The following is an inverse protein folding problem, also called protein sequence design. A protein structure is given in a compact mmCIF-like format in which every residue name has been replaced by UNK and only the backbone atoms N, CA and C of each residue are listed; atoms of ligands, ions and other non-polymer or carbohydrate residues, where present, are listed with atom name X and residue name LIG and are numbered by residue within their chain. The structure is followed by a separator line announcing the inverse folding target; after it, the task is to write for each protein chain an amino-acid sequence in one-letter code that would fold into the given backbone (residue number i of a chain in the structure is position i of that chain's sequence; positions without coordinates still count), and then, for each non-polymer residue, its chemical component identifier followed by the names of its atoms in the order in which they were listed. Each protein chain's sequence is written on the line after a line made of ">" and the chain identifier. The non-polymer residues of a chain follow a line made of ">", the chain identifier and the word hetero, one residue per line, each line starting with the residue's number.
data_IF_183287246791
#
_entry.id   IF_183287246791
#
_cell.length_a   1.000
_cell.length_b   1.000
_cell.length_c   1.000
_cell.angle_alpha   90.00
_cell.angle_beta   90.00
_cell.angle_gamma   90.00
#
_symmetry.space_group_name_H-M   'P 1'
#
loop_
_entity.id
_entity.type
_entity.pdbx_description
1 polymer ?
#
# COMPACT_ATOMS: atom_id res chain seq x y z
N UNK A 1 -6.02 4.45 22.15
CA UNK A 1 -5.44 3.13 22.51
C UNK A 1 -6.55 2.41 22.45
N UNK A 2 -7.92 2.54 23.41
CA UNK A 2 -9.17 1.31 23.21
C UNK A 2 -9.87 1.26 21.88
N UNK A 3 -9.75 1.63 21.08
CA UNK A 3 -10.30 1.49 19.51
C UNK A 3 -9.31 0.70 18.79
N UNK A 4 -8.01 0.70 19.56
CA UNK A 4 -6.84 -0.11 18.64
C UNK A 4 -7.16 -1.75 18.36
N UNK A 5 -7.50 -2.56 19.28
CA UNK A 5 -7.66 -3.80 18.96
C UNK A 5 -8.80 -3.92 17.74
N UNK A 6 -9.87 -3.38 17.81
CA UNK A 6 -11.06 -3.22 17.23
C UNK A 6 -10.24 -2.92 15.35
N UNK A 7 -9.30 -2.02 15.52
CA UNK A 7 -8.71 -1.98 14.28
C UNK A 7 -8.01 -3.15 13.80
N UNK A 8 -7.45 -2.77 14.14
CA UNK A 8 -6.77 -4.31 13.64
C UNK A 8 -7.25 -5.84 13.59
N UNK A 9 -8.49 -5.89 14.60
CA UNK A 9 -9.94 -7.09 14.50
C UNK A 9 -10.12 -6.97 12.76
N UNK A 10 -10.58 -5.41 12.77
CA UNK A 10 -11.06 -5.21 11.11
C UNK A 10 -10.30 -5.28 10.04
N UNK A 11 -9.01 -5.08 10.32
CA UNK A 11 -8.03 -5.29 9.06
C UNK A 11 -7.32 -6.36 8.71
N UNK A 12 -7.21 -7.07 9.92
CA UNK A 12 -6.53 -8.50 10.04
C UNK A 12 -8.08 -9.66 9.17
N UNK A 13 -9.03 -9.22 9.56
CA UNK A 13 -10.43 -10.13 9.25
C UNK A 13 -10.14 -9.27 7.73
N UNK A 14 -10.24 -8.64 7.13
CA UNK A 14 -10.35 -8.27 5.42
C UNK A 14 -9.68 -8.28 5.16
N UNK A 15 -8.26 -8.22 5.39
CA UNK A 15 -7.37 -8.72 4.47
C UNK A 15 -7.00 -10.52 4.27
N UNK A 16 -7.43 -11.24 5.56
CA UNK A 16 -7.42 -12.47 5.69
C UNK A 16 -8.63 -12.87 4.88
N UNK A 17 -9.62 -12.38 4.83
CA UNK A 17 -10.60 -12.65 3.62
C UNK A 17 -10.41 -12.63 2.98
N UNK A 18 -9.92 -11.45 2.24
CA UNK A 18 -9.70 -11.15 0.66
C UNK A 18 -8.27 -11.97 0.32
N UNK A 19 -7.46 -12.40 1.27
CA UNK A 19 -6.53 -13.30 0.52
C UNK A 19 -7.16 -15.22 0.65
N UNK A 20 -7.90 -15.41 0.92
CA UNK A 20 -8.60 -16.33 1.40
C UNK A 20 -10.17 -16.47 0.51
N UNK A 21 -10.57 -15.35 -0.08
CA UNK A 21 -11.61 -15.45 -1.08
C UNK A 21 -11.25 -15.47 -2.67
N UNK A 22 -10.53 -14.48 -2.92
CA UNK A 22 -9.37 -14.76 -4.14
C UNK A 22 -8.27 -15.69 -4.12
N UNK A 23 -8.24 -16.46 -2.87
CA UNK A 23 -7.18 -17.41 -3.09
C UNK A 23 -7.16 -18.34 -4.31
N UNK A 24 -5.70 -18.49 -4.23
CA UNK A 24 -5.33 -19.21 -5.94
C UNK A 24 -6.10 -21.18 -5.67
N UNK A 25 -6.34 -21.27 -6.91
CA UNK A 25 -7.07 -22.51 -6.81
C UNK A 25 -6.32 -23.67 -6.21
N UNK A 26 -4.88 -23.37 -6.97
CA UNK A 26 -3.75 -24.32 -5.98
C UNK A 26 -3.23 -24.71 -5.01
N UNK A 27 -3.81 -24.09 -3.83
CA UNK A 27 -3.91 -24.15 -2.50
C UNK A 27 -5.24 -24.41 -1.78
N UNK A 28 -6.02 -25.10 -3.09
CA UNK A 28 -7.07 -25.62 -2.89
C UNK A 28 -8.73 -24.30 -1.83
N UNK A 29 -8.26 -23.36 -1.25
CA UNK A 29 -8.98 -22.39 -0.96
C UNK A 29 -10.44 -22.39 -1.98
N UNK A 30 -10.72 -22.33 -2.76
CA UNK A 30 -12.15 -22.77 -3.95
C UNK A 30 -12.59 -23.92 -3.42
N UNK A 31 -12.01 -24.96 -2.67
CA UNK A 31 -13.20 -25.75 -2.08
C UNK A 31 -13.78 -25.43 -0.18
N UNK A 32 -13.29 -24.63 0.12
CA UNK A 32 -13.76 -24.07 1.38
C UNK A 32 -15.15 -22.93 1.31
N UNK A 33 -15.94 -23.40 1.75
CA UNK A 33 -17.27 -22.84 1.45
C UNK A 33 -17.01 -21.49 2.20
N UNK A 34 -18.06 -20.24 1.84
CA UNK A 34 -17.46 -19.11 1.99
C UNK A 34 -17.66 -18.68 3.52
N UNK A 35 -18.65 -19.75 4.43
CA UNK A 35 -19.04 -19.39 5.73
C UNK A 35 -17.74 -19.82 6.43
N UNK A 36 -16.95 -21.20 6.22
CA UNK A 36 -15.49 -21.46 6.67
C UNK A 36 -14.45 -20.27 6.37
N UNK A 37 -14.88 -19.47 5.35
CA UNK A 37 -13.48 -18.48 5.07
C UNK A 37 -13.78 -17.04 5.89
N UNK A 38 -14.74 -17.01 6.24
CA UNK A 38 -15.76 -16.21 7.32
C UNK A 38 -15.25 -16.74 8.51
N UNK A 39 -15.15 -17.71 9.34
CA UNK A 39 -14.91 -18.49 10.51
C UNK A 39 -13.59 -18.09 10.70
N UNK A 40 -12.92 -18.63 9.41
CA UNK A 40 -11.07 -18.86 9.55
C UNK A 40 -10.77 -17.27 10.03
N UNK A 41 -11.49 -16.03 9.25
CA UNK A 41 -10.25 -14.90 8.91
C UNK A 41 -10.77 -14.19 10.32
N UNK A 42 -12.74 -14.25 11.31
CA UNK A 42 -12.93 -14.11 12.14
C UNK A 42 -12.14 -14.21 13.47
N UNK A 43 -12.01 -15.73 13.20
CA UNK A 43 -11.39 -16.39 14.25
C UNK A 43 -9.45 -16.10 14.25
N UNK A 44 -8.64 -16.16 13.50
CA UNK A 44 -7.55 -15.47 13.19
C UNK A 44 -7.73 -13.63 14.00
N UNK A 45 -8.17 -13.41 13.24
CA UNK A 45 -8.82 -11.41 13.74
C UNK A 45 -8.31 -11.54 15.09
N UNK A 46 -9.68 -12.02 15.54
CA UNK A 46 -10.08 -12.38 17.13
C UNK A 46 -8.85 -12.73 17.73
N UNK A 47 -8.04 -13.65 17.56
CA UNK A 47 -7.21 -14.08 18.38
C UNK A 47 -5.71 -12.70 18.27
N UNK A 48 -5.49 -12.62 16.86
CA UNK A 48 -4.75 -11.03 16.98
C UNK A 48 -5.19 -9.91 17.77
N UNK A 49 -6.09 -9.72 17.49
CA UNK A 49 -7.08 -8.80 18.55
C UNK A 49 -7.04 -8.24 19.64
N UNK A 50 -6.96 -10.09 20.46
CA UNK A 50 -6.77 -10.29 21.77
C UNK A 50 -5.04 -10.28 22.37
N UNK A 51 -4.36 -10.80 21.48
CA UNK A 51 -3.18 -10.94 21.59
C UNK A 51 -2.28 -9.09 21.56
N UNK A 52 -2.79 -7.93 20.90
CA UNK A 52 -2.96 -6.82 20.65
C UNK A 52 -3.31 -6.19 22.07
N UNK A 53 -4.51 -6.44 22.75
CA UNK A 53 -4.94 -6.03 23.72
C UNK A 53 -4.31 -6.01 24.93
N UNK A 54 -3.88 -7.40 25.14
CA UNK A 54 -3.44 -7.95 26.14
C UNK A 54 -1.44 -8.09 26.66
N UNK A 55 -1.25 -7.89 25.39
CA UNK A 55 0.33 -8.30 25.20
C UNK A 55 0.66 -6.81 24.74
N UNK A 56 0.40 -6.38 23.39
CA UNK A 56 0.99 -5.26 22.87
C UNK A 56 0.54 -4.05 23.62
N UNK A 57 -0.52 -3.53 23.19
CA UNK A 57 -1.47 -2.65 23.95
C UNK A 57 -0.95 -2.26 25.15
N UNK A 58 -0.15 -2.77 26.00
CA UNK A 58 0.33 -2.39 27.46
C UNK A 58 2.05 -1.94 27.48
N UNK A 59 2.33 -2.96 26.34
CA UNK A 59 4.11 -2.56 26.44
C UNK A 59 3.80 -1.37 25.53
N UNK A 60 3.11 -1.16 24.57
CA UNK A 60 3.45 -0.24 23.37
C UNK A 60 3.22 1.37 24.71
N UNK A 61 1.98 0.78 25.39
CA UNK A 61 1.84 2.48 26.36
C UNK A 61 2.82 2.20 26.85
N UNK A 62 4.06 1.14 27.89
CA UNK A 62 5.00 1.78 28.40
C UNK A 62 6.14 2.01 27.81
N UNK A 63 6.17 1.92 26.53
CA UNK A 63 7.58 2.16 25.71
C UNK A 63 7.16 3.36 25.12
N UNK A 64 6.24 4.19 25.20
CA UNK A 64 5.41 5.04 24.20
C UNK A 64 5.59 6.00 25.88
N UNK A 65 4.91 6.10 26.96
CA UNK A 65 5.37 7.02 27.97
C UNK A 65 6.91 6.59 28.27
N UNK A 66 7.73 6.40 28.03
CA UNK A 66 9.63 5.94 28.46
C UNK A 66 10.23 6.81 27.16
N UNK A 67 9.48 6.76 26.27
CA UNK A 67 9.93 7.83 25.22
C UNK A 67 10.22 9.19 25.59
N UNK A 68 8.72 9.40 25.93
CA UNK A 68 8.41 10.89 26.30
C UNK A 68 9.19 10.89 27.09
N UNK A 69 9.36 10.30 28.14
CA UNK A 69 10.30 10.71 29.64
C UNK A 69 11.57 10.84 29.48
N UNK A 70 12.47 10.51 28.22
CA UNK A 70 13.80 10.51 27.87
C UNK A 70 13.46 11.61 26.97
N UNK A 71 12.73 12.30 26.15
CA UNK A 71 12.74 13.36 25.40
C UNK A 71 12.55 14.62 26.69
N UNK A 72 11.98 14.95 27.62
CA UNK A 72 11.86 15.23 28.59
C UNK A 72 13.17 15.89 29.54
N UNK A 73 13.66 14.56 29.59
CA UNK A 73 14.95 14.62 30.80
C UNK A 73 16.19 15.40 29.62
N UNK A 74 16.12 15.29 27.78
CA UNK A 74 17.23 15.56 27.18
C UNK A 74 16.38 17.24 26.57
N UNK A 75 15.26 17.93 27.32
CA UNK A 75 15.74 19.77 27.02
C UNK A 75 16.76 20.45 28.13
N UNK A 76 18.04 20.03 27.78
CA UNK A 76 18.62 20.98 27.98
C UNK A 76 18.31 21.87 26.52
N UNK A 77 18.71 23.07 26.54
CA UNK A 77 18.33 24.28 25.27
C UNK A 77 18.56 23.53 24.04
N UNK A 78 18.43 22.58 23.58
CA UNK A 78 19.23 22.39 22.22
C UNK A 78 18.65 22.73 20.51
N UNK A 79 17.77 24.00 20.28
CA UNK A 79 17.91 24.94 19.29
C UNK A 79 18.11 23.72 18.04
N UNK A 80 16.90 22.54 17.76
CA UNK A 80 17.03 22.06 16.51
C UNK A 80 17.34 23.20 15.66
N UNK A 81 18.39 23.61 14.89
CA UNK A 81 18.30 24.45 13.80
C UNK A 81 18.56 23.44 13.02
N UNK A 82 17.17 23.89 11.95
CA UNK A 82 16.81 23.50 10.38
C UNK A 82 17.67 24.41 9.55
N UNK A 83 18.24 23.95 8.47
CA UNK A 83 19.36 24.23 7.77
C UNK A 83 18.23 25.95 7.07
N UNK A 84 19.48 26.65 7.18
CA UNK A 84 18.50 28.29 6.33
C UNK A 84 19.24 27.74 5.07
N UNK A 85 18.04 28.01 4.15
CA UNK A 85 18.49 28.49 2.94
C UNK A 85 17.75 29.87 2.21
N UNK A 86 18.85 30.16 2.15
CA UNK A 86 18.79 31.73 1.81
C UNK A 86 17.76 33.21 1.42
N UNK A 87 16.94 33.87 2.05
CA UNK A 87 16.69 34.89 1.36
C UNK A 87 16.96 36.13 2.09
N UNK A 88 17.90 37.16 1.42
CA UNK A 88 18.16 38.44 1.88
C UNK A 88 16.78 39.32 2.73
N UNK A 89 17.38 40.48 3.82
CA UNK A 89 15.95 41.57 4.52
C UNK A 89 14.96 42.25 4.01
N UNK A 90 14.10 42.82 4.23
CA UNK A 90 13.64 43.54 4.61
C UNK A 90 12.73 43.97 5.58
N UNK A 91 13.71 45.05 6.48
CA UNK A 91 12.93 45.76 7.53
C UNK A 91 11.94 46.84 7.24
N UNK A 92 10.43 46.43 7.64
CA UNK A 92 9.87 47.71 8.25
C UNK A 92 8.84 47.16 9.50
N UNK A 93 9.31 47.73 11.11
CA UNK A 93 7.77 48.02 12.02
C UNK A 93 7.42 49.13 11.50
N UNK A 94 6.08 48.87 11.27
CA UNK A 94 5.18 50.05 11.31
C UNK A 94 4.26 48.85 13.08
N UNK A 95 3.98 50.11 14.11
CA UNK A 95 3.14 49.58 14.92
C UNK A 95 1.69 50.07 14.84
N UNK A 96 0.67 49.42 14.38
CA UNK A 96 -0.50 49.65 14.24
C UNK A 96 -1.50 48.95 15.27
N UNK A 97 -2.31 49.40 16.43
CA UNK A 97 -2.86 49.96 17.27
C UNK A 97 -3.72 48.33 17.40
N UNK A 98 -4.20 47.80 17.98
CA UNK A 98 -5.70 46.87 18.48
C UNK A 98 -6.21 46.27 17.84
N UNK A 99 -7.34 45.68 18.14
CA UNK A 99 -7.91 43.86 17.65
C UNK A 99 -7.98 43.22 16.86
N UNK A 100 -6.41 42.51 17.07
CA UNK A 100 -5.84 41.56 15.98
C UNK A 100 -5.56 39.84 16.85
N UNK A 101 -5.06 40.33 17.96
CA UNK A 101 -4.52 39.54 18.80
C UNK A 101 -5.25 38.38 19.31
N UNK A 102 -6.71 38.04 18.96
CA UNK A 102 -7.51 36.50 19.26
C UNK A 102 -7.33 35.90 17.78
N UNK A 103 -7.22 36.57 16.81
CA UNK A 103 -7.47 35.37 15.30
C UNK A 103 -5.75 34.80 14.90
N UNK A 104 -4.74 35.69 15.28
CA UNK A 104 -3.13 34.64 15.21
C UNK A 104 -3.17 33.96 15.99
N UNK A 105 -3.72 34.14 17.51
CA UNK A 105 -3.60 33.64 18.37
C UNK A 105 -4.64 31.96 18.61
N UNK A 106 -5.97 32.21 17.38
CA UNK A 106 -6.49 30.86 17.28
C UNK A 106 -5.73 30.11 16.10
N UNK A 107 -5.07 30.70 14.99
CA UNK A 107 -4.49 30.50 13.70
C UNK A 107 -3.79 29.66 14.30
N UNK A 108 -2.10 30.26 15.78
CA UNK A 108 -1.64 29.63 16.26
C UNK A 108 -1.86 28.42 17.17
N UNK A 109 -3.09 28.06 17.40
CA UNK A 109 -3.71 27.08 18.13
C UNK A 109 -4.24 25.84 17.07
N UNK A 110 -3.87 26.25 15.92
CA UNK A 110 -4.40 25.11 14.16
C UNK A 110 -3.02 25.13 13.68
N UNK A 111 -2.15 25.71 14.40
CA UNK A 111 -0.34 25.52 14.03
C UNK A 111 -0.16 24.84 15.47
N UNK A 112 -0.74 24.06 16.26
CA UNK A 112 -0.09 23.15 16.86
C UNK A 112 0.86 22.30 16.66
N UNK A 113 2.12 22.11 17.17
CA UNK A 113 3.37 21.44 16.40
C UNK A 113 3.30 19.61 16.95
N UNK A 114 3.13 19.15 16.38
CA UNK A 114 3.01 17.59 16.63
C UNK A 114 2.61 17.30 17.64
N UNK A 115 1.42 16.91 18.30
CA UNK A 115 1.46 16.82 19.07
C UNK A 115 1.80 15.16 19.60
N UNK A 116 2.77 15.06 21.19
CA UNK A 116 2.93 13.32 21.26
C UNK A 116 2.31 12.81 21.20
N UNK A 117 0.59 12.36 21.53
CA UNK A 117 -0.59 11.99 21.19
C UNK A 117 -0.69 11.10 19.30
N UNK A 118 -0.24 12.42 18.52
CA UNK A 118 -0.18 11.93 17.00
C UNK A 118 1.30 11.12 17.13
N UNK A 119 2.48 11.72 17.15
CA UNK A 119 3.55 10.58 17.06
C UNK A 119 3.12 9.19 17.78
N UNK A 120 2.65 9.45 18.79
CA UNK A 120 2.06 7.84 19.44
C UNK A 120 1.25 7.01 18.22
N UNK A 121 0.54 7.82 17.64
CA UNK A 121 -0.40 7.02 17.00
C UNK A 121 0.14 6.65 15.55
N UNK A 122 1.42 7.48 15.13
CA UNK A 122 2.17 6.96 14.18
C UNK A 122 2.99 6.08 14.23
N UNK A 123 3.57 5.28 15.06
CA UNK A 123 4.23 4.33 15.75
C UNK A 123 3.34 3.37 15.58
N UNK A 124 2.08 3.41 15.99
CA UNK A 124 0.98 2.41 16.02
C UNK A 124 0.55 2.00 15.04
N UNK A 125 0.28 2.55 13.82
CA UNK A 125 -0.27 2.66 12.33
C UNK A 125 1.21 2.17 11.63
N UNK A 126 1.74 2.50 12.27
CA UNK A 126 3.44 1.65 11.03
C UNK A 126 3.43 0.38 11.36
N UNK A 127 3.15 -0.17 12.75
CA UNK A 127 3.18 -1.71 12.51
C UNK A 127 1.96 -2.29 11.84
N UNK A 128 0.54 -1.59 11.82
CA UNK A 128 -0.71 -1.95 11.17
C UNK A 128 -0.29 -1.80 9.84
N UNK A 129 0.29 -0.86 9.15
CA UNK A 129 0.46 -0.35 7.68
C UNK A 129 1.61 -1.41 7.38
N UNK A 130 2.47 -2.15 8.18
CA UNK A 130 3.62 -2.94 7.87
C UNK A 130 3.01 -4.26 7.26
N UNK A 131 2.24 -4.84 8.34
CA UNK A 131 1.48 -6.10 8.10
C UNK A 131 0.15 -6.05 6.82
N UNK A 132 -0.19 -4.63 6.55
CA UNK A 132 -1.55 -4.53 5.72
C UNK A 132 -0.34 -4.63 4.32
N UNK A 133 0.53 -3.94 4.38
CA UNK A 133 0.95 -3.92 3.08
C UNK A 133 1.78 -5.34 2.84
N UNK A 134 2.07 -6.38 3.59
CA UNK A 134 2.45 -7.78 3.31
C UNK A 134 1.57 -8.49 2.89
N UNK A 135 0.14 -8.44 3.83
CA UNK A 135 -0.70 -9.32 2.82
C UNK A 135 -1.67 -8.82 1.71
N UNK A 136 -1.47 -7.80 1.42
CA UNK A 136 -1.79 -6.35 0.01
C UNK A 136 -0.51 -7.35 -0.84
N UNK A 137 0.49 -7.04 -0.24
CA UNK A 137 1.83 -7.49 -1.17
C UNK A 137 1.79 -8.74 -1.36
N UNK A 138 0.87 -9.93 -0.58
CA UNK A 138 1.09 -11.38 -0.65
C UNK A 138 -0.10 -11.30 -2.18
N UNK A 139 -1.44 -10.70 -2.28
CA UNK A 139 -2.49 -11.24 -2.43
C UNK A 139 -1.86 -10.69 -4.41
N UNK A 140 -1.36 -9.68 -4.43
CA UNK A 140 -1.35 -8.94 -5.53
C UNK A 140 0.37 -9.45 -6.30
N UNK A 141 0.88 -10.06 -5.46
CA UNK A 141 2.07 -11.05 -5.91
C UNK A 141 1.67 -12.14 -6.55
N UNK A 142 0.71 -13.17 -5.84
CA UNK A 142 -0.20 -14.27 -6.22
C UNK A 142 -0.44 -13.76 -8.13
N UNK A 143 -0.82 -13.14 -8.15
CA UNK A 143 -1.94 -12.77 -9.37
C UNK A 143 -0.88 -12.24 -9.89
N UNK A 144 -0.52 -11.37 -9.82
CA UNK A 144 0.92 -10.98 -11.24
C UNK A 144 2.01 -12.03 -10.88
N UNK A 145 2.18 -12.82 -10.57
CA UNK A 145 3.54 -13.93 -10.54
C UNK A 145 2.52 -14.85 -11.93
N UNK A 146 1.46 -15.14 -11.43
CA UNK A 146 0.42 -15.83 -12.80
C UNK A 146 0.10 -15.37 -13.62
N UNK A 147 -0.09 -13.99 -13.97
CA UNK A 147 -0.23 -13.54 -15.11
C UNK A 147 1.62 -13.47 -16.11
N UNK A 148 2.73 -13.14 -15.02
CA UNK A 148 3.69 -13.70 -15.28
C UNK A 148 3.95 -14.73 -16.53
N UNK A 149 4.02 -15.45 -15.69
CA UNK A 149 4.23 -16.64 -16.24
C UNK A 149 3.52 -17.52 -16.81
N UNK A 150 1.98 -17.46 -17.36
CA UNK A 150 1.08 -17.79 -18.20
C UNK A 150 1.50 -18.36 -19.33
N UNK A 151 2.13 -17.76 -20.42
CA UNK A 151 2.83 -17.47 -21.70
C UNK A 151 3.84 -18.49 -21.31
N UNK A 152 4.47 -19.13 -20.41
CA UNK A 152 5.47 -19.98 -20.25
C UNK A 152 5.07 -21.38 -19.93
N UNK A 153 4.01 -21.62 -18.88
CA UNK A 153 3.48 -22.79 -19.11
C UNK A 153 2.15 -22.77 -20.29
N UNK A 154 1.40 -22.35 -20.98
CA UNK A 154 0.92 -22.28 -22.32
C UNK A 154 1.97 -23.15 -23.38
N UNK A 155 3.65 -21.97 -23.48
CA UNK A 155 4.54 -23.22 -24.29
C UNK A 155 5.00 -24.63 -23.34
N UNK A 156 4.88 -24.64 -22.43
CA UNK A 156 5.43 -25.96 -21.83
C UNK A 156 4.48 -27.19 -22.11
N UNK A 157 3.03 -26.84 -21.71
CA UNK A 157 2.07 -27.39 -21.95
C UNK A 157 2.12 -27.82 -23.26
N UNK A 158 1.68 -27.38 -24.04
CA UNK A 158 2.11 -27.42 -25.95
C UNK A 158 2.99 -28.16 -25.76
N UNK A 159 4.05 -28.37 -25.29
CA UNK A 159 5.43 -29.53 -26.06
C UNK A 159 5.41 -30.49 -25.09
N UNK A 160 4.59 -30.79 -24.28
CA UNK A 160 4.46 -32.24 -23.50
C UNK A 160 3.13 -32.87 -24.21
N UNK A 161 2.14 -32.47 -24.32
CA UNK A 161 0.87 -32.54 -24.27
C UNK A 161 0.88 -32.21 -25.66
N UNK A 162 0.88 -31.85 -26.30
CA UNK A 162 0.40 -31.05 -27.53
C UNK A 162 -0.94 -30.49 -27.88
N UNK A 163 -1.50 -29.82 -26.70
CA UNK A 163 -2.59 -29.12 -26.29
C UNK A 163 -2.59 -28.54 -25.01
N UNK A 164 -2.91 -27.10 -25.16
CA UNK A 164 -2.98 -25.91 -24.18
C UNK A 164 -4.33 -26.45 -23.28
N UNK A 165 -5.42 -27.20 -22.90
CA UNK A 165 -6.16 -27.89 -22.34
C UNK A 165 -6.38 -28.69 -21.68
N UNK A 166 -5.03 -28.86 -22.14
CA UNK A 166 -4.92 -30.20 -20.90
C UNK A 166 -5.03 -30.62 -19.37
N UNK A 167 -6.18 -31.46 -19.66
CA UNK A 167 -6.84 -31.52 -17.68
C UNK A 167 -5.69 -32.63 -17.09
N UNK A 168 -5.06 -33.39 -17.49
CA UNK A 168 -4.22 -34.16 -16.96
C UNK A 168 -3.30 -33.79 -16.01
N UNK A 169 -2.21 -32.87 -16.25
CA UNK A 169 -0.99 -32.08 -15.83
C UNK A 169 -1.24 -30.42 -15.69
N UNK A 170 -1.73 -30.17 -14.04
CA UNK A 170 -1.91 -28.94 -14.14
C UNK A 170 -0.45 -28.25 -13.66
N UNK A 171 0.13 -26.81 -13.87
CA UNK A 171 1.10 -26.20 -14.12
C UNK A 171 2.35 -27.02 -13.21
N UNK A 172 3.84 -27.04 -13.60
CA UNK A 172 4.01 -27.36 -12.56
C UNK A 172 4.54 -26.70 -11.47
N UNK A 173 4.74 -27.06 -9.91
CA UNK A 173 5.23 -25.98 -8.76
C UNK A 173 6.23 -25.02 -9.13
N UNK A 174 7.75 -25.88 -9.49
CA UNK A 174 8.78 -25.74 -10.09
C UNK A 174 8.43 -23.86 -10.98
N UNK A 175 7.58 -23.78 -12.06
CA UNK A 175 7.10 -23.16 -13.22
C UNK A 175 7.10 -21.50 -12.43
N UNK A 176 6.06 -21.82 -11.14
CA UNK A 176 5.51 -21.06 -10.80
C UNK A 176 6.52 -20.25 -9.29
N UNK A 177 7.21 -21.48 -8.84
CA UNK A 177 8.67 -20.89 -8.09
C UNK A 177 9.76 -20.16 -8.59
N UNK A 178 9.72 -20.34 -10.43
CA UNK A 178 10.98 -19.71 -11.20
C UNK A 178 10.17 -18.34 -11.33
N UNK A 179 8.80 -18.09 -11.67
CA UNK A 179 8.46 -17.34 -11.65
C UNK A 179 8.46 -15.78 -10.71
N UNK A 180 7.84 -16.56 -9.45
CA UNK A 180 8.08 -15.97 -8.03
C UNK A 180 8.92 -15.51 -7.66
N UNK A 181 10.90 -16.30 -8.41
CA UNK A 181 12.08 -15.50 -8.20
C UNK A 181 12.53 -14.82 -8.75
N UNK A 182 11.72 -14.81 -10.07
CA UNK A 182 12.10 -13.83 -11.21
C UNK A 182 11.16 -12.41 -10.48
N UNK A 183 10.58 -12.45 -9.91
CA UNK A 183 9.46 -11.28 -9.71
C UNK A 183 9.92 -10.48 -7.92
N UNK A 184 10.90 -11.73 -7.41
CA UNK A 184 11.60 -11.13 -6.21
C UNK A 184 12.47 -10.43 -6.52
N UNK A 185 13.52 -10.65 -7.35
CA UNK A 185 14.84 -10.47 -8.14
C UNK A 185 14.77 -8.90 -8.52
N UNK A 186 13.40 -8.96 -9.92
CA UNK A 186 12.84 -7.62 -10.15
C UNK A 186 12.67 -6.78 -9.13
N UNK A 187 12.23 -6.87 -8.25
CA UNK A 187 11.26 -5.83 -7.32
C UNK A 187 12.75 -5.47 -6.35
N UNK A 188 14.00 -6.93 -6.15
CA UNK A 188 15.24 -5.90 -5.47
C UNK A 188 15.72 -5.18 -6.24
N UNK A 189 15.92 -5.42 -8.03
CA UNK A 189 16.55 -4.43 -8.61
C UNK A 189 16.51 -3.05 -8.95
N UNK A 190 14.66 -3.18 -9.51
CA UNK A 190 14.43 -2.09 -9.98
C UNK A 190 13.14 -1.46 -9.44
N UNK A 191 12.59 -2.39 -8.23
CA UNK A 191 11.09 -2.09 -7.53
C UNK A 191 11.83 -0.50 -6.97
N UNK A 192 12.68 -0.17 -6.18
CA UNK A 192 13.41 0.57 -5.60
C UNK A 192 12.97 2.35 -6.06
N UNK A 193 12.74 2.56 -7.49
CA UNK A 193 12.21 2.97 -8.46
C UNK A 193 10.70 3.78 -8.60
N UNK A 194 10.05 2.86 -8.68
CA UNK A 194 8.50 2.50 -8.57
C UNK A 194 8.25 3.02 -7.50
N UNK A 195 8.91 2.49 -6.17
CA UNK A 195 8.47 2.86 -4.69
C UNK A 195 8.68 4.34 -3.95
N UNK A 196 9.76 4.93 -4.66
CA UNK A 196 10.19 6.11 -4.39
C UNK A 196 9.10 7.15 -5.56
N UNK A 197 8.73 6.89 -6.62
CA UNK A 197 7.63 7.69 -7.57
C UNK A 197 6.07 7.77 -6.95
N UNK A 198 6.18 6.25 -5.61
CA UNK A 198 4.53 6.65 -5.70
C UNK A 198 4.37 7.01 -4.35
N UNK A 199 5.76 6.76 -3.19
CA UNK A 199 5.57 6.74 -2.28
C UNK A 199 6.18 8.49 -1.48
N UNK A 200 7.15 9.10 -2.68
CA UNK A 200 7.36 10.39 -2.14
C UNK A 200 7.15 10.84 -3.69
N UNK A 201 7.10 10.97 -4.86
CA UNK A 201 6.77 11.54 -6.17
C UNK A 201 5.28 12.19 -6.26
N UNK A 202 4.75 11.35 -5.92
CA UNK A 202 2.62 11.42 -5.98
C UNK A 202 2.35 12.42 -4.74
N UNK A 203 2.47 11.76 -3.79
CA UNK A 203 1.79 12.28 -2.09
C UNK A 203 2.72 11.67 -0.97
N UNK A 204 3.32 12.69 -0.41
CA UNK A 204 4.40 11.81 0.98
C UNK A 204 3.03 10.95 1.99
N UNK A 205 3.51 9.88 2.03
CA UNK A 205 2.72 8.94 2.55
C UNK A 205 3.07 8.69 3.56
N UNK A 206 2.24 8.92 5.37
CA UNK A 206 2.24 8.81 6.23
C UNK A 206 2.32 7.08 7.03
N UNK A 207 2.15 6.15 7.48
CA UNK A 207 1.72 5.15 7.85
C UNK A 207 -0.18 5.29 8.29
N UNK A 208 -0.32 6.07 8.41
CA UNK A 208 -2.43 6.48 8.85
C UNK A 208 -2.77 6.45 7.10
N UNK A 209 -1.94 7.64 6.08
CA UNK A 209 -2.45 7.36 4.87
C UNK A 209 -2.07 6.31 4.36
N UNK A 210 -0.93 5.47 4.66
CA UNK A 210 -0.66 4.20 3.86
C UNK A 210 -1.26 3.27 3.88
N UNK A 211 -2.39 2.78 5.40
CA UNK A 211 -2.96 2.66 5.71
C UNK A 211 -4.75 2.55 5.19
N UNK A 212 -4.92 4.02 5.17
CA UNK A 212 -6.44 4.40 4.68
C UNK A 212 -6.40 3.90 2.77
N UNK A 213 -5.25 4.06 2.21
CA UNK A 213 -4.53 3.80 1.26
C UNK A 213 -5.07 2.31 0.86
N UNK A 214 -4.62 1.55 1.47
CA UNK A 214 -5.17 0.09 1.42
C UNK A 214 -6.31 -0.17 1.20
N UNK A 215 -6.66 0.19 2.92
CA UNK A 215 -7.80 -0.04 2.97
C UNK A 215 -9.29 0.11 1.78
N UNK A 216 -8.93 1.65 1.46
CA UNK A 216 -9.77 1.77 0.49
C UNK A 216 -9.52 1.65 -1.01
N UNK A 217 -8.57 0.81 -1.37
CA UNK A 217 -8.27 0.26 -2.28
C UNK A 217 -8.65 -1.22 -2.20
N UNK A 218 -8.87 -1.64 -1.35
CA UNK A 218 -9.07 -3.07 -1.04
C UNK A 218 -10.93 -3.22 -1.06
N UNK A 219 -11.19 -2.17 -0.18
CA UNK A 219 -12.68 -1.90 -0.33
C UNK A 219 -13.39 -1.83 -1.89
N UNK A 220 -12.48 -1.20 -2.36
CA UNK A 220 -12.99 -0.88 -3.66
C UNK A 220 -13.06 -1.97 -4.78
N UNK A 221 -12.01 -2.89 -4.59
CA UNK A 221 -11.65 -4.20 -5.43
C UNK A 221 -12.68 -5.13 -4.71
N UNK A 222 -13.10 -5.72 -3.71
CA UNK A 222 -14.23 -6.43 -3.24
C UNK A 222 -15.67 -5.85 -3.80
N UNK A 223 -15.85 -4.37 -3.67
CA UNK A 223 -16.73 -4.29 -4.00
C UNK A 223 -17.13 -4.29 -5.21
N UNK A 224 -16.12 -3.86 -6.58
CA UNK A 224 -16.40 -4.21 -7.90
C UNK A 224 -16.35 -5.57 -8.52
N UNK A 225 -15.31 -6.87 -7.38
CA UNK A 225 -15.26 -8.08 -7.50
C UNK A 225 -16.73 -8.32 -7.51
N UNK A 226 -17.60 -8.09 -6.32
CA UNK A 226 -19.34 -8.43 -6.07
C UNK A 226 -19.90 -8.10 -7.40
N UNK A 227 -19.77 -7.01 -7.95
CA UNK A 227 -20.29 -6.54 -9.35
C UNK A 227 -20.02 -7.34 -10.61
N UNK A 228 -19.08 -8.35 -10.21
CA UNK A 228 -18.47 -8.65 -11.98
C UNK A 228 -17.71 -8.25 -12.77
N UNK A 229 -17.28 -6.61 -11.90
CA UNK A 229 -16.69 -5.78 -12.89
C UNK A 229 -15.07 -6.58 -12.71
N UNK A 230 -14.33 -6.40 -13.33
CA UNK A 230 -13.18 -6.74 -13.96
C UNK A 230 -12.34 -5.53 -13.85
N UNK A 231 -11.62 -5.02 -13.19
CA UNK A 231 -10.73 -3.84 -11.96
C UNK A 231 -9.38 -4.29 -11.95
N UNK A 232 -8.59 -3.16 -12.45
CA UNK A 232 -7.11 -3.02 -11.89
C UNK A 232 -6.85 -2.69 -10.51
N UNK A 233 -6.27 -3.44 -9.60
CA UNK A 233 -6.44 -3.27 -8.23
C UNK A 233 -5.16 -2.03 -8.27
N UNK A 234 -4.06 -2.05 -9.34
CA UNK A 234 -2.95 -0.61 -9.42
C UNK A 234 -3.54 0.55 -9.64
N UNK A 235 -4.82 0.44 -10.68
CA UNK A 235 -5.33 2.08 -10.74
C UNK A 235 -6.12 2.04 -8.93
N UNK A 236 -7.29 1.39 -8.72
CA UNK A 236 -7.49 1.12 -6.91
C UNK A 236 -6.61 2.05 -5.88
N UNK A 237 -5.29 1.20 -5.94
CA UNK A 237 -4.39 1.91 -5.02
C UNK A 237 -3.99 3.45 -5.68
N UNK A 238 -3.71 3.79 -6.65
CA UNK A 238 -3.16 5.21 -7.04
C UNK A 238 -4.16 5.77 -7.08
N UNK A 239 -5.49 5.35 -7.42
CA UNK A 239 -6.53 6.49 -7.22
C UNK A 239 -6.58 6.99 -5.50
N UNK A 240 -6.67 5.48 -4.27
CA UNK A 240 -6.62 5.65 -3.44
C UNK A 240 -5.29 6.98 -2.98
N UNK A 241 -4.32 6.55 -2.97
CA UNK A 241 -3.36 7.44 -2.85
C UNK A 241 -3.82 8.73 -2.80
N UNK A 242 -3.94 9.32 -4.40
CA UNK A 242 -4.36 10.76 -4.74
C UNK A 242 -5.39 11.12 -3.99
N UNK A 243 -6.65 10.31 -3.84
CA UNK A 243 -7.50 11.05 -3.12
C UNK A 243 -7.23 11.21 -1.96
N UNK A 244 -6.10 10.53 -0.84
CA UNK A 244 -5.67 11.10 0.40
C UNK A 244 -4.98 11.76 0.14
N UNK A 245 -4.04 12.15 -0.80
CA UNK A 245 -3.18 13.41 -1.10
C UNK A 245 -3.92 14.22 -1.24
N UNK A 246 -5.55 14.68 -1.71
CA UNK A 246 -6.24 15.46 -1.88
C UNK A 246 -6.78 16.01 -0.38
N UNK A 247 -7.24 15.15 -0.14
CA UNK A 247 -7.84 15.50 1.26
C UNK A 247 -7.09 16.06 2.24
N UNK A 248 -5.84 15.61 2.40
CA UNK A 248 -4.77 16.50 3.40
C UNK A 248 -4.43 17.71 2.72
N UNK A 249 -4.91 18.78 3.76
CA UNK A 249 -4.96 20.48 3.33
C UNK A 249 -3.76 20.83 3.12
N UNK A 250 -2.66 20.18 4.06
CA UNK A 250 -0.76 20.66 3.96
C UNK A 250 -0.04 20.15 3.42
N UNK A 251 -0.53 19.10 2.17
CA UNK A 251 0.30 18.63 1.14
C UNK A 251 -0.04 18.23 -0.40
N UNK A 252 0.43 19.66 -1.13
CA UNK A 252 0.07 19.22 -2.67
C UNK A 252 0.28 17.81 -3.08
N UNK A 253 -1.36 17.45 -4.06
CA UNK A 253 -0.53 15.74 -5.14
C UNK A 253 0.21 16.50 -6.32
N UNK A 254 0.78 16.03 -6.70
CA UNK A 254 1.84 16.28 -7.90
C UNK A 254 1.29 15.57 -8.98
N UNK A 255 0.26 16.82 -9.56
CA UNK A 255 -0.30 16.12 -10.74
C UNK A 255 0.15 15.86 -12.02
N UNK A 256 1.68 16.56 -12.03
CA UNK A 256 2.44 16.73 -13.13
C UNK A 256 3.08 14.98 -13.30
N UNK A 257 3.37 14.09 -11.99
CA UNK A 257 3.74 12.82 -11.74
C UNK A 257 2.48 11.85 -12.02
N UNK A 258 1.09 12.26 -11.51
CA UNK A 258 -0.02 11.61 -12.01
C UNK A 258 -0.61 11.59 -13.28
N UNK A 259 -0.10 12.57 -13.98
CA UNK A 259 -0.11 12.55 -15.83
C UNK A 259 0.42 11.68 -16.03
N UNK A 260 1.71 11.88 -15.54
CA UNK A 260 2.63 10.97 -16.62
C UNK A 260 2.38 9.20 -16.38
N UNK A 261 1.84 9.09 -15.23
CA UNK A 261 1.31 8.06 -14.81
C UNK A 261 0.23 7.57 -15.68
N UNK A 262 -0.54 8.23 -15.48
CA UNK A 262 -1.88 7.91 -17.04
C UNK A 262 -1.16 7.47 -18.10
N UNK A 263 -0.47 8.81 -18.41
CA UNK A 263 -0.30 8.33 -19.47
C UNK A 263 0.59 7.03 -19.94
N UNK A 264 1.03 6.79 -19.31
CA UNK A 264 2.27 5.70 -19.29
C UNK A 264 1.12 4.41 -19.32
N UNK A 265 -0.09 4.33 -18.51
CA UNK A 265 -0.87 3.40 -18.90
C UNK A 265 -1.53 3.21 -20.05
N UNK A 266 -2.26 4.33 -20.36
CA UNK A 266 -2.98 4.45 -22.06
C UNK A 266 -1.73 4.27 -23.40
N UNK A 267 -0.28 4.09 -23.33
CA UNK A 267 0.65 4.00 -24.33
C UNK A 267 1.36 2.38 -24.10
N UNK A 268 1.13 2.20 -22.81
CA UNK A 268 1.91 0.74 -22.60
C UNK A 268 1.03 -0.79 -23.45
N UNK A 269 -0.04 -0.56 -22.89
CA UNK A 269 -1.19 -1.12 -23.76
C UNK A 269 -1.12 -1.08 -25.64
N UNK A 270 -1.34 -0.32 -26.62
CA UNK A 270 -0.60 -0.20 -28.11
C UNK A 270 0.70 -0.72 -28.39
N UNK A 271 1.62 -0.02 -27.45
CA UNK A 271 3.11 0.08 -27.54
C UNK A 271 3.38 -1.61 -27.73
N UNK A 272 2.86 -2.14 -26.31
CA UNK A 272 3.17 -3.84 -26.12
C UNK A 272 2.16 -4.91 -27.03
N UNK A 273 1.20 -4.46 -27.48
CA UNK A 273 0.55 -5.36 -28.67
C UNK A 273 1.10 -5.06 -30.09
N UNK A 274 1.41 -4.08 -29.76
CA UNK A 274 2.41 -3.70 -31.77
C UNK A 274 3.56 -4.31 -32.07
N UNK A 275 4.26 -4.57 -30.53
CA UNK A 275 5.60 -5.16 -30.49
C UNK A 275 5.33 -6.50 -30.64
N UNK A 276 4.48 -6.86 -30.11
CA UNK A 276 3.98 -8.48 -29.40
C UNK A 276 3.59 -8.77 -31.31
N UNK A 277 2.50 -8.38 -32.07
CA UNK A 277 2.08 -8.31 -33.25
C UNK A 277 3.65 -7.96 -34.32
N UNK A 278 4.31 -7.64 -34.46
CA UNK A 278 5.60 -7.11 -35.08
C UNK A 278 6.39 -8.58 -35.07
N UNK A 279 6.50 -8.76 -33.61
CA UNK A 279 7.45 -9.80 -33.28
C UNK A 279 6.78 -11.51 -34.36
N UNK A 280 5.57 -11.26 -33.89
CA UNK A 280 4.90 -12.76 -34.01
C UNK A 280 5.27 -12.67 -35.76
N UNK A 281 4.84 -11.56 -36.28
CA UNK A 281 4.95 -11.21 -37.97
C UNK A 281 6.06 -11.69 -38.79
N UNK A 282 7.45 -11.27 -37.84
CA UNK A 282 8.87 -12.05 -38.04
C UNK A 282 8.65 -13.16 -37.88
N UNK A 283 8.24 -13.54 -36.84
CA UNK A 283 8.77 -14.96 -36.59
C UNK A 283 7.94 -16.06 -37.92
N UNK A 284 6.66 -15.35 -38.06
CA UNK A 284 5.99 -16.31 -39.28
C UNK A 284 6.93 -16.29 -40.88
N UNK A 285 7.33 -14.95 -40.63
CA UNK A 285 8.38 -14.86 -42.43
C UNK A 285 9.10 -15.69 -42.29
N UNK A 286 9.96 -15.85 -40.88
CA UNK A 286 11.06 -16.74 -40.87
C UNK A 286 11.08 -17.88 -41.24
N UNK A 287 10.20 -19.02 -40.52
CA UNK A 287 9.51 -20.04 -40.96
C UNK A 287 8.76 -20.16 -42.20
#
# INVERSE_FOLDING_TARGET
>A
LKILPYLYFFTFSINIFSIFYDGTEMLYFDKIPLYGICIISIGIALTVALVIRFYVAPKLQKSITNSVHLEDCKICPVAYVLPKENEQPLERETEIADGRVNCITQIKKFFKPETKEESQCIKLFNFLQIFSACFGGFAHGGNDVSNAIAPLISIWMLYHTNSVYSTDEGPTIWLLLYGAAGMVIGLWVLGHRVIYTVGEGLTELNAISGFCVELGSAFTVLFASKLGLPISTTHCKIGSVVFVGLLRWRKKVNFSTFRNIVLSWLITLPATGLFSAALVALLRKGL
#
